data_IF_258278977258
#
_entry.id   IF_258278977258
#
_cell.length_a   1.000
_cell.length_b   1.000
_cell.length_c   1.000
_cell.angle_alpha   90.00
_cell.angle_beta   90.00
_cell.angle_gamma   90.00
#
_symmetry.space_group_name_H-M   'P 1'
#
loop_
_entity.id
_entity.type
_entity.pdbx_description
1 polymer ?
#
# COMPACT_ATOMS: atom_id res chain seq x y z
N UNK A 1 -12.58 -25.57 63.36
CA UNK A 1 -12.03 -26.98 63.09
C UNK A 1 -12.81 -27.58 61.71
N UNK A 2 -12.30 -27.96 60.75
CA UNK A 2 -12.54 -28.20 59.84
C UNK A 2 -13.87 -28.57 59.42
N UNK A 3 -13.78 -28.58 57.99
CA UNK A 3 -13.31 -28.71 56.60
C UNK A 3 -14.54 -28.26 55.48
N UNK A 4 -13.95 -27.76 54.63
CA UNK A 4 -14.99 -28.20 53.01
C UNK A 4 -13.95 -27.71 51.89
N UNK A 5 -13.21 -28.81 51.52
CA UNK A 5 -12.58 -29.28 50.89
C UNK A 5 -13.08 -29.15 48.83
N UNK A 6 -12.49 -28.23 48.14
CA UNK A 6 -12.37 -28.47 46.80
C UNK A 6 -12.17 -29.59 45.89
N UNK A 7 -13.13 -29.97 45.05
CA UNK A 7 -13.02 -31.24 44.60
C UNK A 7 -12.72 -31.34 43.13
N UNK A 8 -10.84 -31.51 43.76
CA UNK A 8 -10.17 -31.81 42.09
C UNK A 8 -10.94 -32.78 40.71
N UNK A 9 -11.36 -32.38 40.53
CA UNK A 9 -11.46 -33.04 38.89
C UNK A 9 -10.40 -33.73 37.81
N UNK A 10 -9.75 -34.70 37.52
CA UNK A 10 -8.93 -35.23 36.93
C UNK A 10 -9.09 -34.46 35.74
N UNK A 11 -8.14 -33.42 35.45
CA UNK A 11 -8.31 -33.31 33.66
C UNK A 11 -6.68 -33.46 33.18
N UNK A 12 -6.29 -33.81 32.52
CA UNK A 12 -5.26 -33.87 32.14
C UNK A 12 -4.36 -33.01 32.52
N UNK A 13 -3.31 -34.10 33.08
CA UNK A 13 -1.73 -32.74 33.25
C UNK A 13 -1.00 -32.11 32.22
N UNK A 14 -1.32 -32.52 30.97
CA UNK A 14 -1.01 -31.85 29.93
C UNK A 14 -1.01 -30.37 29.13
N UNK A 15 -2.79 -30.55 30.04
CA UNK A 15 -3.32 -29.12 29.38
C UNK A 15 -3.11 -27.91 30.19
N UNK A 16 -3.56 -28.10 31.41
CA UNK A 16 -3.38 -27.45 32.35
C UNK A 16 -1.83 -26.60 32.54
N UNK A 17 -1.00 -26.87 32.03
CA UNK A 17 0.56 -26.19 31.75
C UNK A 17 0.69 -25.38 31.18
N UNK A 18 -0.08 -25.65 29.86
CA UNK A 18 0.24 -24.68 28.36
C UNK A 18 -0.39 -23.63 28.46
N UNK A 19 -1.59 -23.57 29.15
CA UNK A 19 -2.53 -22.58 29.18
C UNK A 19 -1.95 -21.46 30.28
N UNK A 20 -1.14 -22.11 31.50
CA UNK A 20 -0.65 -21.29 32.54
C UNK A 20 0.54 -20.44 32.01
N UNK A 21 1.50 -20.98 31.20
CA UNK A 21 2.96 -20.43 30.26
C UNK A 21 2.62 -19.74 29.67
N UNK A 22 1.41 -20.15 28.46
CA UNK A 22 0.97 -18.47 27.36
C UNK A 22 -0.07 -17.68 27.94
N UNK A 23 -0.25 -17.64 29.07
CA UNK A 23 -0.46 -16.38 30.04
C UNK A 23 0.79 -15.85 30.44
N UNK A 24 1.82 -16.48 31.06
CA UNK A 24 3.28 -16.07 31.46
C UNK A 24 3.15 -14.89 30.43
N UNK A 25 3.48 -15.16 28.88
CA UNK A 25 4.31 -15.10 27.39
C UNK A 25 3.42 -13.48 27.43
N UNK A 26 1.96 -13.98 27.36
CA UNK A 26 1.60 -12.57 27.50
C UNK A 26 0.86 -11.40 28.28
N UNK A 27 1.40 -12.03 29.86
CA UNK A 27 1.78 -10.83 30.81
C UNK A 27 2.98 -10.02 30.32
N UNK A 28 3.89 -10.80 30.14
CA UNK A 28 5.68 -10.48 29.90
C UNK A 28 5.40 -9.63 28.90
N UNK A 29 4.56 -10.11 27.76
CA UNK A 29 4.53 -9.49 26.73
C UNK A 29 4.35 -7.39 26.62
N UNK A 30 2.62 -8.10 27.56
CA UNK A 30 2.32 -6.71 28.27
C UNK A 30 3.10 -5.24 28.94
N UNK A 31 3.79 -6.08 29.80
CA UNK A 31 4.87 -5.21 30.53
C UNK A 31 5.54 -4.61 30.04
N UNK A 32 6.47 -5.50 28.66
CA UNK A 32 7.50 -4.93 27.84
C UNK A 32 6.56 -4.05 27.04
N UNK A 33 5.72 -4.00 26.02
CA UNK A 33 4.69 -3.41 25.64
C UNK A 33 4.48 -1.64 26.10
N UNK A 34 3.82 -2.11 27.76
CA UNK A 34 3.26 -0.76 28.52
C UNK A 34 4.83 0.08 29.27
N UNK A 35 5.97 -0.47 29.33
CA UNK A 35 7.50 0.32 29.34
C UNK A 35 7.50 0.80 28.09
N UNK A 36 7.16 0.47 26.77
CA UNK A 36 7.54 1.42 25.96
C UNK A 36 6.64 2.63 25.35
N UNK A 37 5.42 2.06 25.60
CA UNK A 37 4.18 3.59 25.63
C UNK A 37 4.67 4.50 26.44
N UNK A 38 5.58 3.97 27.92
CA UNK A 38 6.09 4.86 28.88
C UNK A 38 6.98 5.94 28.62
N UNK A 39 7.89 5.20 28.52
CA UNK A 39 9.34 5.92 27.88
C UNK A 39 9.79 6.80 26.59
N UNK A 40 8.79 6.28 25.57
CA UNK A 40 8.72 6.81 24.34
C UNK A 40 8.10 8.39 24.53
N UNK A 41 6.92 8.38 25.36
CA UNK A 41 6.42 10.16 26.20
C UNK A 41 7.35 10.36 27.01
N UNK A 42 8.60 10.21 27.42
CA UNK A 42 8.99 10.86 28.95
C UNK A 42 10.46 11.55 28.43
N UNK A 43 11.38 9.67 27.74
CA UNK A 43 12.49 10.11 27.10
C UNK A 43 12.66 10.54 25.78
N UNK A 44 14.16 10.62 25.77
CA UNK A 44 14.45 11.46 24.38
C UNK A 44 15.08 10.04 23.92
N UNK A 45 14.95 10.32 22.08
CA UNK A 45 14.77 9.10 21.44
C UNK A 45 16.04 8.36 21.42
N UNK A 46 17.46 8.96 21.94
CA UNK A 46 18.61 8.28 22.00
C UNK A 46 18.64 7.12 23.12
N UNK A 47 18.18 8.11 24.47
CA UNK A 47 17.65 6.79 25.59
C UNK A 47 16.87 5.61 25.02
N UNK A 48 15.84 6.26 24.61
CA UNK A 48 14.57 4.79 24.24
C UNK A 48 15.32 3.86 23.17
N UNK A 49 16.49 4.66 22.48
CA UNK A 49 17.19 3.37 21.85
C UNK A 49 18.29 2.25 22.21
N UNK A 50 18.75 2.86 23.51
CA UNK A 50 19.43 2.37 24.30
C UNK A 50 18.85 1.44 24.86
N UNK A 51 17.05 1.77 25.45
CA UNK A 51 16.38 0.93 26.07
C UNK A 51 15.89 -0.16 25.49
N UNK A 52 15.79 0.19 24.04
CA UNK A 52 15.69 -1.20 23.35
C UNK A 52 16.33 -1.90 22.53
N UNK A 53 17.75 -1.60 22.68
CA UNK A 53 19.32 -2.02 22.22
C UNK A 53 19.51 -3.07 23.30
N UNK A 54 19.40 -2.54 24.82
CA UNK A 54 19.89 -3.15 26.56
C UNK A 54 18.67 -4.24 26.43
N UNK A 55 17.56 -4.26 26.25
CA UNK A 55 16.85 -5.42 26.33
C UNK A 55 16.40 -6.46 25.23
N UNK A 56 17.13 -6.19 24.11
CA UNK A 56 16.89 -7.20 22.40
C UNK A 56 17.97 -7.54 22.28
N UNK A 57 19.28 -6.82 22.15
CA UNK A 57 20.46 -6.98 21.41
C UNK A 57 21.71 -6.85 22.47
N UNK A 58 21.46 -5.86 23.36
CA UNK A 58 23.16 -6.39 23.97
C UNK A 58 23.70 -7.42 24.90
N UNK A 59 22.30 -8.47 25.50
CA UNK A 59 22.85 -8.76 26.33
C UNK A 59 22.95 -10.08 25.41
N UNK A 60 23.13 -10.22 24.15
CA UNK A 60 23.78 -11.10 23.69
C UNK A 60 24.79 -11.57 23.00
N UNK A 61 25.56 -10.22 23.62
CA UNK A 61 27.20 -10.52 23.16
C UNK A 61 28.21 -10.76 24.55
N UNK A 62 27.78 -11.08 25.49
CA UNK A 62 28.34 -11.28 27.00
C UNK A 62 29.12 -12.03 26.33
N UNK A 63 30.17 -13.03 26.43
CA UNK A 63 31.04 -13.90 25.59
C UNK A 63 31.25 -15.28 26.65
N UNK A 64 31.11 -15.06 28.13
CA UNK A 64 31.58 -16.07 29.13
C UNK A 64 30.18 -16.40 30.12
N UNK A 65 28.77 -15.92 29.84
CA UNK A 65 28.11 -16.17 30.98
C UNK A 65 26.83 -17.12 30.44
N UNK A 66 26.34 -18.01 31.65
CA UNK A 66 24.76 -18.60 31.82
C UNK A 66 24.02 -17.79 31.54
N UNK A 67 24.39 -16.50 31.38
CA UNK A 67 23.26 -15.53 31.32
C UNK A 67 22.47 -15.54 30.04
N UNK A 68 20.92 -16.12 30.47
CA UNK A 68 20.41 -15.65 29.00
C UNK A 68 19.76 -14.27 29.36
N UNK A 69 19.57 -13.21 28.55
CA UNK A 69 18.65 -12.28 28.73
C UNK A 69 17.25 -12.17 28.92
N UNK A 70 17.25 -11.01 30.06
CA UNK A 70 16.01 -12.05 30.91
C UNK A 70 14.65 -11.68 30.29
N UNK A 71 14.17 -11.45 29.09
CA UNK A 71 13.79 -11.14 28.15
C UNK A 71 13.47 -12.64 27.08
N UNK A 72 14.47 -12.90 26.67
CA UNK A 72 14.65 -14.29 25.98
C UNK A 72 14.05 -15.81 26.61
N UNK A 73 14.35 -15.51 28.06
CA UNK A 73 14.10 -16.57 28.47
C UNK A 73 12.66 -17.02 28.89
N UNK A 74 11.90 -16.39 28.40
CA UNK A 74 10.01 -16.60 28.40
C UNK A 74 9.53 -16.52 27.08
N UNK A 75 10.80 -16.84 26.07
CA UNK A 75 10.60 -17.40 24.49
C UNK A 75 11.18 -19.25 24.38
N UNK A 76 12.55 -19.16 24.88
CA UNK A 76 13.33 -20.55 24.95
C UNK A 76 12.16 -21.95 24.02
N UNK A 77 10.98 -21.63 24.62
CA UNK A 77 10.11 -23.04 24.08
C UNK A 77 9.77 -23.28 22.82
N UNK A 78 10.73 -22.70 21.88
CA UNK A 78 10.32 -22.67 20.45
C UNK A 78 9.57 -21.84 19.91
N UNK A 79 9.07 -20.66 20.52
CA UNK A 79 8.56 -19.52 20.13
C UNK A 79 9.36 -18.16 19.82
N UNK A 80 9.91 -18.50 18.70
CA UNK A 80 10.47 -17.78 18.20
C UNK A 80 9.12 -16.44 17.62
N UNK A 81 8.31 -17.10 16.80
CA UNK A 81 7.09 -15.97 16.03
C UNK A 81 6.53 -15.49 17.52
N UNK A 82 6.06 -15.65 18.66
CA UNK A 82 6.14 -14.52 19.80
C UNK A 82 6.94 -13.85 20.13
N UNK A 83 7.86 -13.79 19.66
CA UNK A 83 9.20 -12.93 20.11
C UNK A 83 9.20 -11.97 18.56
N UNK A 84 8.80 -12.41 17.35
CA UNK A 84 8.60 -11.48 16.18
C UNK A 84 7.62 -10.75 16.53
N UNK A 85 6.66 -10.98 17.09
CA UNK A 85 5.32 -10.33 17.54
C UNK A 85 5.46 -9.34 18.34
N UNK A 86 6.64 -9.97 19.44
CA UNK A 86 7.08 -8.90 20.57
C UNK A 86 7.69 -7.48 19.97
N UNK A 87 8.53 -8.22 19.12
CA UNK A 87 9.78 -7.20 18.59
C UNK A 87 8.98 -6.20 17.45
N UNK A 88 8.24 -6.82 16.95
CA UNK A 88 7.72 -5.85 15.46
C UNK A 88 6.83 -5.01 16.49
N UNK A 89 5.67 -5.39 17.43
CA UNK A 89 4.53 -4.53 18.30
C UNK A 89 5.64 -3.37 18.49
N UNK A 90 6.76 -4.08 19.35
CA UNK A 90 7.43 -2.30 20.27
C UNK A 90 8.15 -1.92 19.32
N UNK A 91 8.89 -2.07 18.08
CA UNK A 91 9.18 -1.64 16.76
C UNK A 91 8.06 -0.75 16.44
N UNK A 92 6.80 -0.49 16.64
CA UNK A 92 5.41 0.16 15.87
C UNK A 92 4.95 0.92 17.06
N UNK A 93 5.73 0.80 18.12
CA UNK A 93 5.03 1.44 19.62
C UNK A 93 5.66 2.70 19.25
N UNK A 94 6.98 2.52 18.85
CA UNK A 94 8.10 3.54 18.87
C UNK A 94 8.23 4.60 17.69
N UNK A 95 7.21 3.85 16.96
CA UNK A 95 7.72 4.29 15.20
C UNK A 95 6.49 5.36 14.90
N UNK A 96 5.13 5.15 15.67
CA UNK A 96 3.81 5.70 15.70
C UNK A 96 4.21 7.31 16.41
N UNK A 97 5.01 6.69 17.62
CA UNK A 97 5.60 8.35 18.33
C UNK A 97 6.04 9.36 17.50
N UNK A 98 7.23 8.51 17.21
CA UNK A 98 8.80 8.85 16.67
C UNK A 98 7.67 9.77 15.52
N UNK A 99 7.39 8.97 14.14
CA UNK A 99 6.41 10.01 13.04
C UNK A 99 5.71 11.00 13.34
N UNK A 100 5.00 11.16 14.72
CA UNK A 100 3.89 12.13 14.96
C UNK A 100 5.00 13.26 15.20
N UNK A 101 6.00 13.15 15.81
CA UNK A 101 7.10 13.98 16.25
C UNK A 101 8.18 14.38 15.00
N UNK A 102 7.90 13.68 13.99
CA UNK A 102 8.98 14.34 13.00
C UNK A 102 10.25 13.73 13.32
N UNK A 103 10.78 12.79 13.93
CA UNK A 103 11.83 11.57 14.54
C UNK A 103 12.24 11.19 13.41
N UNK A 104 12.08 11.31 12.18
CA UNK A 104 12.71 10.12 11.02
C UNK A 104 13.99 9.50 11.31
N UNK A 105 15.12 10.40 11.88
CA UNK A 105 16.53 9.63 11.57
C UNK A 105 16.46 9.00 13.07
N UNK A 106 15.70 9.03 13.79
CA UNK A 106 15.75 8.07 14.91
C UNK A 106 15.32 6.46 14.47
N UNK A 107 14.18 6.77 13.87
CA UNK A 107 13.44 5.26 12.69
C UNK A 107 14.07 4.70 12.09
N UNK A 108 15.41 5.53 11.20
CA UNK A 108 16.41 5.24 10.42
C UNK A 108 17.17 4.08 11.87
N UNK A 109 17.52 5.05 12.82
CA UNK A 109 18.73 4.60 13.82
C UNK A 109 17.92 2.87 14.03
N UNK A 110 16.67 2.92 15.02
CA UNK A 110 15.73 1.67 15.13
C UNK A 110 15.93 0.70 13.90
N UNK A 111 16.00 0.55 13.18
CA UNK A 111 15.86 0.04 12.09
C UNK A 111 17.03 -0.63 11.61
N UNK A 112 18.80 0.57 12.16
CA UNK A 112 19.71 0.07 11.47
C UNK A 112 20.10 -0.55 12.72
N UNK A 113 19.85 -0.94 14.08
CA UNK A 113 20.00 -1.81 15.24
C UNK A 113 19.94 -2.84 14.64
N UNK A 114 19.54 -3.38 13.82
CA UNK A 114 19.29 -4.98 13.75
C UNK A 114 20.14 -5.38 12.79
N UNK A 115 21.00 -4.56 11.72
CA UNK A 115 22.27 -5.04 10.94
C UNK A 115 23.55 -4.62 11.51
N UNK A 116 23.03 -4.74 12.84
CA UNK A 116 24.63 -4.39 13.68
C UNK A 116 25.51 -5.97 13.61
N UNK A 117 27.05 -5.69 13.50
CA UNK A 117 27.92 -6.78 13.27
C UNK A 117 27.83 -7.61 14.80
N UNK A 118 27.16 -7.22 15.82
CA UNK A 118 27.11 -7.57 16.84
C UNK A 118 26.14 -9.23 16.87
N UNK A 119 24.91 -9.27 15.92
CA UNK A 119 24.09 -10.65 15.45
C UNK A 119 24.68 -11.59 14.74
N UNK A 120 26.29 -11.20 14.51
CA UNK A 120 27.03 -12.51 13.70
C UNK A 120 27.01 -14.33 14.99
N UNK A 121 26.59 -14.67 14.46
CA UNK A 121 27.17 -16.06 15.41
C UNK A 121 28.22 -16.36 15.29
N UNK A 122 29.23 -16.30 16.65
CA UNK A 122 30.74 -16.76 16.85
C UNK A 122 30.56 -18.21 17.11
N UNK A 123 31.77 -19.25 17.27
CA UNK A 123 31.57 -20.80 17.74
C UNK A 123 31.67 -20.78 18.90
N UNK A 124 32.43 -19.84 19.85
CA UNK A 124 32.35 -19.64 21.58
C UNK A 124 31.05 -19.51 22.13
N UNK A 125 29.79 -18.88 21.29
CA UNK A 125 28.72 -18.71 21.72
C UNK A 125 27.84 -19.46 22.25
N UNK A 126 27.45 -19.06 23.36
CA UNK A 126 26.49 -20.35 24.17
C UNK A 126 25.57 -20.63 23.32
N UNK A 127 24.97 -22.36 23.62
CA UNK A 127 24.03 -22.50 22.60
C UNK A 127 22.66 -21.56 22.71
N UNK A 128 22.16 -21.41 23.64
CA UNK A 128 20.75 -20.65 24.07
C UNK A 128 21.48 -18.83 23.06
N UNK A 129 22.41 -18.67 23.45
CA UNK A 129 22.76 -17.02 22.22
C UNK A 129 22.95 -17.30 21.17
N UNK A 130 23.13 -18.60 20.72
CA UNK A 130 23.36 -18.94 19.07
C UNK A 130 21.55 -19.37 18.55
N UNK A 131 21.23 -19.17 19.64
CA UNK A 131 19.07 -19.64 19.02
C UNK A 131 18.62 -18.30 19.05
N UNK A 132 18.80 -17.29 19.88
CA UNK A 132 18.68 -15.68 19.86
C UNK A 132 18.95 -15.20 19.08
N UNK A 133 20.50 -15.87 18.63
CA UNK A 133 20.56 -14.53 17.25
C UNK A 133 20.35 -15.01 16.11
N UNK A 134 20.07 -17.10 16.04
CA UNK A 134 19.51 -17.24 15.04
C UNK A 134 18.36 -16.20 14.48
N UNK A 135 17.44 -16.59 15.95
CA UNK A 135 16.06 -15.56 15.56
C UNK A 135 15.95 -14.26 15.08
N UNK A 136 16.99 -13.26 15.53
CA UNK A 136 16.96 -12.53 15.17
C UNK A 136 17.54 -12.11 14.04
N UNK A 137 18.62 -12.87 13.24
CA UNK A 137 18.61 -12.87 12.09
C UNK A 137 17.57 -13.50 11.24
N UNK A 138 17.24 -14.71 11.32
CA UNK A 138 15.72 -15.01 10.45
C UNK A 138 14.39 -13.65 10.47
N UNK A 139 14.53 -13.06 11.77
CA UNK A 139 13.39 -11.86 11.68
C UNK A 139 14.09 -10.83 10.75
N UNK A 140 15.28 -10.53 10.57
CA UNK A 140 16.32 -9.51 9.78
C UNK A 140 15.69 -9.65 8.45
N UNK A 141 15.40 -11.14 8.24
CA UNK A 141 15.61 -12.07 6.70
C UNK A 141 13.66 -11.81 6.09
N UNK A 142 12.83 -11.80 7.41
CA UNK A 142 11.50 -11.91 7.46
C UNK A 142 11.05 -10.77 6.05
N UNK A 143 9.52 -10.69 6.11
CA UNK A 143 8.91 -10.00 5.83
C UNK A 143 8.78 -8.64 6.72
N UNK A 144 8.22 -8.93 7.91
CA UNK A 144 7.83 -8.30 9.15
C UNK A 144 9.06 -7.03 9.08
N UNK A 145 10.50 -7.23 9.21
CA UNK A 145 11.76 -6.53 8.80
C UNK A 145 11.53 -5.99 7.04
N UNK A 146 11.56 -6.39 6.38
CA UNK A 146 11.06 -5.51 5.39
C UNK A 146 10.23 -4.65 4.92
N UNK A 147 9.20 -4.60 6.13
CA UNK A 147 7.70 -4.04 6.04
C UNK A 147 8.18 -2.80 7.14
N UNK A 148 8.60 -2.80 8.01
CA UNK A 148 9.50 -2.05 9.30
C UNK A 148 10.65 -1.48 8.49
N UNK A 149 10.72 -1.86 7.42
CA UNK A 149 11.93 -0.92 6.68
C UNK A 149 11.66 0.55 6.02
N UNK A 150 10.24 0.26 5.54
CA UNK A 150 9.13 1.04 4.59
C UNK A 150 9.24 1.92 5.47
N UNK A 151 9.29 2.60 6.58
CA UNK A 151 9.39 3.60 7.88
C UNK A 151 10.39 4.43 7.45
N UNK A 152 11.68 3.81 7.81
CA UNK A 152 12.81 4.41 7.72
C UNK A 152 13.12 4.94 6.40
N UNK A 153 12.87 4.52 5.18
CA UNK A 153 13.23 5.11 3.61
C UNK A 153 12.81 6.50 4.02
N UNK A 154 13.56 7.40 3.57
CA UNK A 154 12.87 8.86 3.61
C UNK A 154 12.70 8.78 1.86
N UNK A 155 11.59 9.44 1.71
CA UNK A 155 11.13 9.94 0.35
C UNK A 155 11.69 10.68 -0.83
N UNK A 156 12.54 11.24 -0.10
CA UNK A 156 13.73 12.25 -1.02
C UNK A 156 14.69 11.56 -1.42
N UNK A 157 15.03 10.08 -0.50
CA UNK A 157 15.94 9.40 -1.08
C UNK A 157 15.57 8.02 -2.05
N UNK A 158 14.04 7.98 -2.23
CA UNK A 158 13.66 6.95 -3.23
C UNK A 158 14.07 7.03 -4.12
N UNK A 159 14.29 7.81 -4.65
CA UNK A 159 15.03 7.56 -6.00
C UNK A 159 16.05 7.48 -6.49
N UNK A 160 17.12 7.28 -5.29
CA UNK A 160 17.90 6.26 -5.37
C UNK A 160 18.18 4.93 -5.26
N UNK A 161 17.36 4.45 -4.39
CA UNK A 161 17.20 2.87 -4.09
C UNK A 161 16.31 2.45 -5.68
N UNK A 162 15.92 0.92 -4.53
CA UNK A 162 14.99 -0.04 -5.62
C UNK A 162 14.05 1.04 -5.97
N UNK A 163 13.82 0.75 -7.74
CA UNK A 163 12.95 1.54 -8.18
C UNK A 163 10.98 1.15 -7.33
N UNK A 164 10.57 0.38 -6.61
CA UNK A 164 9.67 -0.14 -5.94
C UNK A 164 9.48 0.90 -4.85
N UNK A 165 10.53 1.51 -4.06
CA UNK A 165 10.57 2.34 -3.08
C UNK A 165 9.51 3.52 -3.51
N UNK A 166 10.10 4.03 -4.53
CA UNK A 166 9.03 5.11 -5.18
C UNK A 166 7.36 5.15 -4.86
N UNK A 167 7.18 3.72 -5.04
CA UNK A 167 5.51 3.39 -4.82
C UNK A 167 5.01 3.00 -3.16
N UNK A 168 5.90 2.95 -2.20
CA UNK A 168 6.42 2.35 -0.51
C UNK A 168 4.59 3.00 0.08
N UNK A 169 3.68 3.82 -0.50
CA UNK A 169 2.89 4.32 -0.15
C UNK A 169 1.22 3.56 -0.67
N UNK A 170 1.85 2.23 -1.51
CA UNK A 170 0.98 1.13 -1.70
C UNK A 170 1.26 -0.06 -1.19
N UNK A 171 2.48 -0.21 -0.91
CA UNK A 171 3.16 -1.34 0.35
C UNK A 171 2.48 -1.11 1.61
N UNK A 172 2.92 0.17 1.96
CA UNK A 172 2.09 0.43 3.56
C UNK A 172 -0.16 0.08 3.35
N UNK A 173 -0.47 0.35 2.61
CA UNK A 173 -1.60 0.14 1.97
C UNK A 173 -2.12 -1.39 2.29
N UNK A 174 -1.36 -2.46 2.01
CA UNK A 174 -1.16 -3.88 2.40
C UNK A 174 -0.71 -3.89 3.79
N UNK A 175 -0.21 -3.19 4.03
CA UNK A 175 0.51 -3.68 6.07
C UNK A 175 -1.18 -3.07 6.31
N UNK A 176 -1.38 -1.98 6.31
CA UNK A 176 -2.56 -1.29 7.20
C UNK A 176 -3.81 -1.77 7.08
N UNK A 177 -4.38 -3.07 6.10
CA UNK A 177 -5.23 -4.18 5.96
C UNK A 177 -5.26 -4.68 6.53
N UNK A 178 -4.17 -5.83 6.59
CA UNK A 178 -3.91 -7.16 7.23
C UNK A 178 -4.42 -7.33 8.07
N UNK A 179 -5.57 -7.96 8.89
CA UNK A 179 -5.73 -8.55 10.38
C UNK A 179 -4.54 -9.07 11.09
N UNK A 180 -3.58 -9.69 10.98
CA UNK A 180 -2.42 -10.29 11.38
C UNK A 180 -1.70 -9.19 11.96
N UNK A 181 -1.55 -8.32 11.24
CA UNK A 181 -0.41 -6.88 11.62
C UNK A 181 -1.07 -6.47 13.20
N UNK A 182 -0.55 -5.89 13.86
CA UNK A 182 -0.59 -5.29 15.02
C UNK A 182 -0.77 -4.02 14.81
N UNK A 183 -2.48 -3.31 16.14
CA UNK A 183 -2.94 -2.41 15.65
C UNK A 183 -1.98 -1.31 15.59
N UNK A 184 -1.14 -1.13 16.29
CA UNK A 184 0.47 -0.24 15.76
C UNK A 184 0.57 -0.23 14.61
N UNK A 185 0.91 -1.20 13.72
CA UNK A 185 1.64 -1.51 12.69
C UNK A 185 0.46 -0.87 11.57
N UNK A 186 -0.67 -1.55 11.60
CA UNK A 186 -2.11 -1.06 10.78
C UNK A 186 -2.00 0.62 10.62
N UNK A 187 -1.52 1.00 12.06
CA UNK A 187 -2.08 2.92 12.39
C UNK A 187 -1.21 3.42 11.35
N UNK A 188 0.22 2.99 11.48
CA UNK A 188 1.61 3.57 11.16
C UNK A 188 1.42 3.74 9.55
N UNK A 189 1.08 2.49 9.26
CA UNK A 189 1.16 2.56 7.74
C UNK A 189 0.05 3.28 7.03
N UNK A 190 -1.15 2.96 7.85
CA UNK A 190 -2.55 4.33 7.35
C UNK A 190 -2.01 5.75 7.33
N UNK A 191 -1.07 6.50 8.28
CA UNK A 191 -0.97 7.58 8.49
C UNK A 191 0.22 7.66 7.17
N UNK A 192 1.26 7.06 7.36
CA UNK A 192 2.17 7.26 6.39
C UNK A 192 1.99 7.36 5.14
N UNK A 193 1.34 6.33 4.65
CA UNK A 193 0.93 6.27 3.32
C UNK A 193 -0.11 7.46 2.83
N UNK A 194 -0.81 7.76 3.95
CA UNK A 194 -1.61 9.30 3.52
C UNK A 194 -0.82 10.07 3.51
N UNK A 195 0.15 10.53 4.02
CA UNK A 195 0.98 11.41 4.15
C UNK A 195 1.81 11.53 2.93
N UNK A 196 2.33 10.48 2.27
CA UNK A 196 3.06 10.30 1.22
C UNK A 196 2.16 10.84 -0.05
N UNK A 197 1.21 10.32 -0.64
CA UNK A 197 -0.18 10.37 -0.99
C UNK A 197 -0.42 11.45 -1.33
N UNK A 198 -0.40 12.62 -0.15
CA UNK A 198 -0.85 14.14 -0.03
C UNK A 198 -0.26 14.90 -0.33
N UNK A 199 1.70 14.34 -0.29
CA UNK A 199 2.62 15.10 -0.95
C UNK A 199 2.79 15.35 -1.82
N UNK A 200 2.95 14.04 -2.23
CA UNK A 200 2.71 13.48 -4.12
C UNK A 200 1.72 14.83 -4.57
N UNK A 201 0.51 13.94 -4.25
CA UNK A 201 -0.79 15.63 -4.66
C UNK A 201 -0.53 17.16 -4.68
N UNK A 202 0.52 17.34 -3.66
CA UNK A 202 0.91 18.72 -3.89
C UNK A 202 1.80 19.15 -4.60
N UNK A 203 3.23 18.12 -4.32
CA UNK A 203 4.23 18.57 -5.33
C UNK A 203 3.30 18.36 -6.91
N UNK A 204 2.17 17.41 -7.21
CA UNK A 204 1.84 17.19 -8.95
C UNK A 204 1.31 18.63 -8.89
N UNK A 205 0.50 19.26 -7.78
CA UNK A 205 -0.25 20.40 -8.55
C UNK A 205 0.72 21.69 -8.44
N UNK A 206 1.15 21.60 -7.57
CA UNK A 206 2.56 22.91 -7.78
C UNK A 206 3.49 23.04 -9.01
N UNK A 207 3.58 21.46 -9.51
CA UNK A 207 4.43 21.30 -10.98
C UNK A 207 3.65 21.80 -12.12
N UNK A 208 2.35 21.34 -11.97
CA UNK A 208 1.54 21.80 -12.74
C UNK A 208 1.57 23.27 -12.91
N UNK A 209 1.02 24.04 -11.74
CA UNK A 209 1.21 25.98 -12.09
C UNK A 209 1.90 25.99 -12.16
N UNK A 210 3.25 25.58 -11.67
CA UNK A 210 4.69 26.68 -12.12
C UNK A 210 5.40 26.35 -13.71
N UNK A 211 4.93 24.99 -14.34
CA UNK A 211 5.60 24.09 -15.44
C UNK A 211 4.59 25.19 -16.64
N UNK A 212 3.79 25.82 -16.62
CA UNK A 212 2.76 26.31 -17.57
C UNK A 212 3.16 28.18 -17.44
N UNK A 213 3.97 28.62 -16.56
CA UNK A 213 3.44 29.97 -16.22
C UNK A 213 5.12 29.97 -16.94
N UNK A 214 5.15 31.45 -17.42
CA UNK A 214 5.99 32.01 -18.60
C UNK A 214 7.25 32.65 -17.63
N UNK A 215 7.10 33.12 -16.48
CA UNK A 215 7.95 33.66 -15.21
C UNK A 215 8.49 32.75 -14.57
N UNK A 216 8.22 31.41 -14.71
CA UNK A 216 8.92 30.51 -13.51
C UNK A 216 10.16 30.13 -14.19
N UNK A 217 11.31 29.95 -13.86
CA UNK A 217 12.45 29.40 -14.32
C UNK A 217 12.17 27.87 -14.37
N UNK A 218 12.63 26.90 -15.12
CA UNK A 218 12.81 25.53 -15.21
C UNK A 218 13.35 24.64 -13.91
N UNK A 219 14.12 25.71 -13.61
CA UNK A 219 14.82 24.91 -11.94
C UNK A 219 14.67 24.81 -11.58
N UNK A 220 13.05 25.47 -11.03
CA UNK A 220 12.46 25.55 -9.24
C UNK A 220 12.02 24.48 -9.06
N UNK A 221 11.12 23.85 -9.42
CA UNK A 221 10.36 22.66 -9.36
C UNK A 221 10.34 21.42 -9.92
N UNK A 222 10.87 20.72 -9.66
CA UNK A 222 11.26 19.28 -10.18
C UNK A 222 9.65 18.27 -10.40
N UNK A 223 9.51 17.61 -11.66
CA UNK A 223 8.44 16.73 -11.96
C UNK A 223 8.48 15.76 -10.65
N UNK A 224 7.50 15.31 -9.76
CA UNK A 224 7.34 14.23 -8.93
C UNK A 224 7.35 13.18 -9.94
N UNK A 225 6.98 12.59 -10.99
CA UNK A 225 7.33 11.52 -11.61
C UNK A 225 8.22 11.27 -12.44
N UNK A 226 8.36 9.62 -12.61
CA UNK A 226 9.66 9.34 -13.89
C UNK A 226 9.35 10.22 -15.36
N UNK A 227 7.99 10.35 -15.49
CA UNK A 227 7.74 10.95 -16.92
C UNK A 227 8.11 11.77 -17.70
N UNK A 228 8.88 12.90 -16.92
CA UNK A 228 9.52 14.30 -17.49
C UNK A 228 8.60 15.13 -17.86
N UNK A 229 8.25 15.65 -19.18
CA UNK A 229 7.39 16.59 -19.49
C UNK A 229 6.22 15.90 -20.25
N UNK A 230 6.58 14.39 -20.00
CA UNK A 230 5.31 13.73 -20.81
C UNK A 230 4.21 13.62 -19.70
N UNK A 231 4.70 13.82 -18.29
CA UNK A 231 3.42 14.10 -17.46
C UNK A 231 2.66 15.20 -17.73
N UNK A 232 3.11 16.12 -18.13
CA UNK A 232 2.28 16.81 -18.34
C UNK A 232 1.52 17.17 -19.64
N UNK A 233 1.93 16.20 -20.95
CA UNK A 233 0.63 15.54 -21.81
C UNK A 233 0.05 14.82 -21.30
N UNK A 234 0.20 13.93 -20.90
CA UNK A 234 -0.67 13.18 -19.70
C UNK A 234 -1.78 13.46 -19.02
N UNK A 235 -1.75 14.32 -18.24
CA UNK A 235 -2.15 15.25 -16.94
C UNK A 235 -3.41 16.12 -18.24
N UNK A 236 -2.40 16.75 -19.47
CA UNK A 236 -3.65 17.35 -20.55
C UNK A 236 -4.76 16.45 -21.23
N UNK A 237 -4.27 15.36 -21.55
CA UNK A 237 -4.82 14.10 -22.16
C UNK A 237 -6.22 13.90 -20.83
N UNK A 238 -5.36 13.16 -19.88
CA UNK A 238 -6.80 13.29 -18.83
C UNK A 238 -7.47 13.93 -18.46
N UNK A 239 -7.37 14.71 -18.51
CA UNK A 239 -8.22 16.14 -17.92
C UNK A 239 -9.29 16.69 -19.38
N UNK A 240 -8.86 16.37 -20.51
CA UNK A 240 -9.10 16.55 -21.57
C UNK A 240 -10.11 15.72 -22.03
N UNK A 241 -10.05 14.54 -21.66
CA UNK A 241 -11.28 13.55 -21.54
C UNK A 241 -12.17 13.30 -20.10
N UNK A 242 -11.34 14.28 -19.59
CA UNK A 242 -12.92 15.38 -17.93
C UNK A 242 -14.15 15.92 -18.61
N UNK A 243 -13.91 16.66 -19.80
CA UNK A 243 -14.92 17.58 -20.83
C UNK A 243 -15.51 16.86 -21.53
N UNK A 244 -16.69 17.42 -21.63
CA UNK A 244 -18.49 17.59 -22.09
C UNK A 244 -19.16 16.04 -21.48
N UNK A 245 -18.38 15.08 -21.53
CA UNK A 245 -18.62 13.77 -20.69
C UNK A 245 -17.98 13.36 -19.77
N UNK A 246 -17.82 14.23 -18.62
CA UNK A 246 -16.87 13.81 -17.18
C UNK A 246 -17.53 12.38 -16.98
N UNK A 247 -16.14 11.52 -16.51
CA UNK A 247 -16.22 9.75 -16.67
C UNK A 247 -17.21 10.10 -15.32
N UNK A 248 -17.29 10.99 -14.25
CA UNK A 248 -18.11 10.85 -13.09
C UNK A 248 -19.26 10.99 -13.47
N UNK A 249 -19.96 11.83 -14.50
CA UNK A 249 -20.98 12.40 -15.46
C UNK A 249 -21.60 10.82 -15.99
N UNK A 250 -21.07 10.19 -15.77
CA UNK A 250 -21.25 8.62 -17.49
C UNK A 250 -21.03 7.40 -16.12
N UNK A 251 -20.41 7.58 -14.86
CA UNK A 251 -20.42 7.22 -13.85
C UNK A 251 -22.02 7.15 -13.17
N UNK A 252 -22.09 8.24 -13.02
CA UNK A 252 -23.40 8.71 -12.37
C UNK A 252 -25.07 7.94 -13.56
N UNK A 253 -24.60 8.51 -14.44
CA UNK A 253 -25.95 7.33 -15.19
C UNK A 253 -25.97 6.10 -15.02
N UNK A 254 -24.56 5.78 -15.32
CA UNK A 254 -24.22 4.01 -15.38
C UNK A 254 -24.95 3.28 -14.17
N UNK A 255 -24.97 4.19 -12.84
CA UNK A 255 -25.34 3.57 -11.25
C UNK A 255 -27.03 3.92 -11.71
N UNK A 256 -27.51 4.63 -11.91
CA UNK A 256 -28.87 4.92 -11.77
C UNK A 256 -29.68 3.95 -13.12
N UNK A 257 -28.87 3.82 -13.96
CA UNK A 257 -29.47 2.77 -14.87
C UNK A 257 -29.53 1.52 -14.42
N UNK A 258 -28.97 0.88 -13.66
CA UNK A 258 -28.36 -0.41 -13.14
C UNK A 258 -28.69 -0.83 -11.87
N UNK A 259 -29.58 0.22 -11.63
CA UNK A 259 -30.98 -0.28 -10.07
C UNK A 259 -31.75 -1.28 -10.20
N UNK A 260 -31.74 -2.17 -9.63
CA UNK A 260 -32.77 -3.01 -9.84
C UNK A 260 -32.54 -4.30 -11.25
N UNK A 261 -31.36 -4.38 -11.76
CA UNK A 261 -31.18 -5.10 -12.99
C UNK A 261 -30.49 -6.83 -12.25
N UNK A 262 -30.85 -7.47 -12.77
CA UNK A 262 -30.10 -8.88 -12.48
C UNK A 262 -28.85 -9.03 -12.53
N UNK A 263 -27.91 -9.34 -11.94
CA UNK A 263 -26.39 -9.84 -12.21
C UNK A 263 -26.20 -9.97 -13.68
N UNK A 264 -26.66 -10.55 -14.14
CA UNK A 264 -26.65 -10.86 -15.37
C UNK A 264 -26.24 -10.28 -16.18
N UNK A 265 -27.60 -8.77 -16.65
CA UNK A 265 -27.84 -7.85 -17.00
C UNK A 265 -26.63 -6.84 -16.71
N UNK A 266 -26.53 -7.17 -15.41
CA UNK A 266 -25.62 -5.82 -14.77
C UNK A 266 -24.11 -6.27 -15.47
N UNK A 267 -23.49 -7.47 -15.58
CA UNK A 267 -21.97 -7.66 -15.99
C UNK A 267 -22.22 -7.45 -17.50
N UNK A 268 -23.31 -7.70 -18.43
CA UNK A 268 -23.30 -6.66 -19.57
C UNK A 268 -23.38 -5.60 -19.51
N UNK A 269 -23.74 -4.66 -18.93
CA UNK A 269 -24.08 -3.55 -18.63
C UNK A 269 -22.50 -3.01 -18.28
N UNK A 270 -21.96 -3.17 -17.36
CA UNK A 270 -20.63 -2.93 -16.61
C UNK A 270 -19.43 -3.01 -17.98
N UNK A 271 -19.66 -4.31 -18.57
CA UNK A 271 -18.43 -4.04 -19.79
C UNK A 271 -18.96 -3.35 -20.92
N UNK A 272 -20.17 -2.77 -21.21
CA UNK A 272 -20.08 -1.69 -22.09
C UNK A 272 -19.84 -0.54 -21.63
N UNK A 273 -19.46 -0.53 -20.30
CA UNK A 273 -19.34 1.18 -19.71
C UNK A 273 -18.33 1.48 -19.61
N UNK A 274 -17.03 -0.18 -19.29
CA UNK A 274 -15.63 0.36 -19.08
C UNK A 274 -15.26 0.10 -20.59
N UNK A 275 -15.84 0.15 -21.48
CA UNK A 275 -14.91 -0.22 -22.64
C UNK A 275 -15.62 0.82 -24.03
N UNK A 276 -16.79 1.82 -23.31
CA UNK A 276 -16.96 3.14 -23.80
C UNK A 276 -16.04 3.54 -23.85
N UNK A 277 -15.44 4.28 -25.26
CA UNK A 277 -14.89 5.50 -25.59
C UNK A 277 -13.42 5.48 -25.68
N UNK A 278 -13.10 3.86 -25.62
CA UNK A 278 -11.97 3.77 -25.63
C UNK A 278 -11.23 3.48 -27.50
N UNK A 279 -10.07 4.29 -27.49
CA UNK A 279 -9.75 4.87 -28.37
C UNK A 279 -8.87 3.72 -29.24
N UNK A 280 -8.97 2.54 -29.17
CA UNK A 280 -8.15 1.57 -30.24
C UNK A 280 -9.30 0.26 -30.35
N UNK A 281 -10.13 0.29 -31.02
CA UNK A 281 -10.98 -0.73 -31.49
C UNK A 281 -10.71 -2.13 -31.46
N UNK A 282 -9.02 -2.20 -32.50
CA UNK A 282 -9.28 -3.92 -32.93
C UNK A 282 -8.08 -4.55 -31.15
N UNK A 283 -7.48 -3.85 -30.49
CA UNK A 283 -6.87 -4.43 -29.43
C UNK A 283 -7.45 -4.58 -28.36
N UNK A 284 -9.08 -3.78 -28.31
CA UNK A 284 -10.12 -3.77 -27.17
C UNK A 284 -10.52 -4.88 -27.42
N UNK A 285 -10.99 -5.33 -28.51
CA UNK A 285 -12.08 -6.16 -29.20
C UNK A 285 -11.97 -7.80 -28.20
N UNK A 286 -9.72 -7.79 -28.66
CA UNK A 286 -9.55 -8.84 -27.81
C UNK A 286 -9.47 -8.95 -26.45
N UNK A 287 -9.77 -8.08 -25.22
CA UNK A 287 -9.55 -7.62 -24.23
C UNK A 287 -10.66 -7.64 -24.00
N UNK A 288 -11.82 -7.27 -24.54
CA UNK A 288 -13.51 -7.04 -24.07
C UNK A 288 -13.53 -8.49 -24.43
N UNK A 289 -13.50 -9.53 -25.31
CA UNK A 289 -13.82 -10.59 -25.30
C UNK A 289 -12.98 -12.00 -24.20
N UNK A 290 -12.25 -11.70 -23.88
CA UNK A 290 -11.46 -12.19 -22.89
C UNK A 290 -12.06 -11.44 -21.40
N UNK A 291 -12.67 -10.22 -21.25
CA UNK A 291 -13.01 -10.25 -19.94
C UNK A 291 -14.45 -10.18 -19.93
N UNK A 292 -14.66 -10.74 -20.96
CA UNK A 292 -16.70 -11.40 -21.00
C UNK A 292 -16.63 -12.53 -20.66
N UNK A 293 -15.68 -13.21 -21.55
CA UNK A 293 -15.37 -14.63 -20.99
C UNK A 293 -15.24 -15.38 -19.26
N UNK A 294 -14.34 -14.43 -18.78
CA UNK A 294 -14.18 -14.50 -17.75
C UNK A 294 -15.23 -13.73 -16.68
N UNK A 295 -15.95 -12.74 -16.59
CA UNK A 295 -16.82 -12.29 -15.97
C UNK A 295 -18.09 -13.05 -16.05
N UNK A 296 -18.68 -13.67 -17.04
CA UNK A 296 -19.63 -14.32 -17.61
C UNK A 296 -20.37 -15.63 -16.83
N UNK A 297 -18.57 -16.43 -16.78
CA UNK A 297 -18.67 -17.63 -15.56
C UNK A 297 -18.72 -17.22 -14.21
N UNK A 298 -18.11 -16.09 -13.57
CA UNK A 298 -18.31 -16.02 -12.07
C UNK A 298 -19.45 -15.51 -11.50
N UNK A 299 -19.68 -16.44 -10.50
CA UNK A 299 -20.94 -16.52 -10.37
C UNK A 299 -22.44 -16.76 -10.59
N UNK A 300 -22.15 -17.58 -11.20
CA UNK A 300 -23.25 -18.19 -12.92
C UNK A 300 -24.72 -18.32 -12.09
N UNK A 301 -24.58 -18.90 -11.11
CA UNK A 301 -25.40 -19.45 -10.40
C UNK A 301 -26.97 -18.28 -9.83
N UNK A 302 -25.57 -16.89 -9.87
CA UNK A 302 -26.84 -15.39 -9.20
C UNK A 302 -27.21 -15.28 -10.18
N UNK A 303 -26.81 -15.43 -11.33
CA UNK A 303 -27.49 -14.67 -12.65
C UNK A 303 -28.61 -13.69 -12.45
N UNK A 304 -29.94 -14.88 -12.04
CA UNK A 304 -31.01 -14.18 -12.32
C UNK A 304 -31.14 -13.56 -10.87
N UNK A 305 -30.43 -12.98 -9.66
CA UNK A 305 -30.69 -12.57 -8.49
C UNK A 305 -30.50 -11.25 -9.09
N UNK A 306 -31.31 -9.73 -8.07
CA UNK A 306 -31.18 -9.18 -8.41
C UNK A 306 -29.79 -8.81 -7.67
N UNK A 307 -29.32 -7.32 -8.46
CA UNK A 307 -28.16 -7.05 -7.70
C UNK A 307 -28.09 -6.15 -6.50
N UNK A 308 -27.28 -6.86 -5.18
CA UNK A 308 -27.23 -5.94 -4.10
C UNK A 308 -26.35 -4.93 -3.78
N UNK A 309 -25.95 -4.43 -2.87
CA UNK A 309 -24.72 -3.38 -2.58
C UNK A 309 -23.79 -4.26 -2.71
N UNK A 310 -23.80 -5.75 -2.10
CA UNK A 310 -22.53 -6.47 -1.51
C UNK A 310 -22.13 -7.45 -2.89
N UNK A 311 -23.25 -7.46 -4.15
CA UNK A 311 -23.00 -8.23 -5.01
C UNK A 311 -22.18 -7.47 -5.73
N UNK A 312 -22.94 -5.91 -5.87
CA UNK A 312 -21.84 -4.99 -6.37
C UNK A 312 -20.63 -4.71 -6.47
N UNK A 313 -20.04 -4.86 -5.11
CA UNK A 313 -18.74 -4.58 -4.37
C UNK A 313 -17.86 -5.56 -4.69
N UNK A 314 -18.79 -6.92 -4.81
CA UNK A 314 -17.81 -7.89 -5.16
C UNK A 314 -17.57 -8.18 -6.46
N UNK A 315 -18.63 -7.79 -7.57
CA UNK A 315 -18.30 -7.92 -9.12
C UNK A 315 -17.42 -6.68 -9.59
N UNK A 316 -17.32 -5.77 -8.73
CA UNK A 316 -16.26 -4.68 -9.02
C UNK A 316 -15.05 -5.21 -8.59
N UNK A 317 -14.99 -5.75 -7.20
CA UNK A 317 -13.51 -6.45 -7.00
C UNK A 317 -13.34 -7.29 -7.51
N UNK A 318 -13.86 -8.00 -8.22
CA UNK A 318 -13.59 -9.09 -9.16
C UNK A 318 -12.94 -9.06 -10.32
N UNK A 319 -13.99 -7.49 -11.16
CA UNK A 319 -13.08 -6.75 -12.20
C UNK A 319 -11.82 -6.42 -12.11
N UNK A 320 -11.35 -5.73 -10.82
CA UNK A 320 -10.51 -5.37 -10.70
C UNK A 320 -9.06 -6.31 -10.44
N UNK A 321 -9.75 -7.56 -9.67
CA UNK A 321 -8.46 -8.68 -9.65
C UNK A 321 -8.61 -9.18 -11.32
N UNK A 322 -8.97 -9.11 -12.13
CA UNK A 322 -9.05 -9.67 -13.57
C UNK A 322 -8.17 -8.58 -14.36
N UNK A 323 -7.75 -7.72 -14.19
CA UNK A 323 -7.09 -6.40 -14.76
C UNK A 323 -6.07 -6.09 -13.71
N UNK A 324 -5.86 -6.85 -12.30
CA UNK A 324 -4.49 -6.95 -11.82
C UNK A 324 -3.93 -7.76 -11.15
N UNK A 325 -4.14 -9.20 -10.79
CA UNK A 325 -3.70 -10.00 -9.71
C UNK A 325 -4.98 -10.75 -9.47
N UNK A 326 -5.34 -11.89 -10.20
CA UNK A 326 -6.43 -12.99 -9.79
C UNK A 326 -6.05 -13.37 -8.56
N UNK A 327 -5.07 -14.46 -8.49
CA UNK A 327 -4.60 -15.40 -7.90
C UNK A 327 -4.18 -15.06 -6.58
N UNK A 328 -3.74 -13.93 -6.02
CA UNK A 328 -3.44 -13.31 -4.81
C UNK A 328 -1.39 -13.11 -5.02
N UNK A 329 -0.95 -13.93 -5.98
CA UNK A 329 0.37 -14.05 -6.62
C UNK A 329 1.06 -13.73 -7.75
N UNK A 330 0.38 -13.88 -8.82
CA UNK A 330 0.59 -13.55 -9.85
C UNK A 330 -0.45 -12.29 -10.80
N UNK A 331 0.52 -11.88 -11.30
CA UNK A 331 -0.50 -10.96 -12.58
C UNK A 331 -1.78 -11.80 -13.51
N UNK A 332 -2.68 -10.91 -13.74
CA UNK A 332 -3.75 -11.64 -14.62
C UNK A 332 -3.01 -11.49 -16.38
N UNK A 333 -3.67 -12.47 -16.77
CA UNK A 333 -3.49 -12.63 -18.42
C UNK A 333 -3.50 -11.15 -19.11
N UNK A 334 -4.89 -10.85 -18.63
CA UNK A 334 -5.02 -9.24 -19.36
C UNK A 334 -4.23 -8.04 -18.57
N UNK A 335 -3.87 -7.84 -17.65
CA UNK A 335 -2.50 -7.02 -16.95
C UNK A 335 -1.77 -7.32 -17.90
N UNK A 336 -1.39 -8.74 -18.01
CA UNK A 336 0.09 -8.74 -18.57
C UNK A 336 0.31 -8.22 -20.27
N UNK A 337 -1.10 -8.87 -20.94
CA UNK A 337 -1.37 -8.47 -22.15
C UNK A 337 -1.11 -6.85 -22.46
N UNK A 338 -2.30 -6.18 -21.70
CA UNK A 338 -2.46 -4.49 -21.82
C UNK A 338 -1.03 -3.86 -21.38
N UNK A 339 0.11 -4.52 -20.79
CA UNK A 339 1.49 -3.82 -20.20
C UNK A 339 2.61 -3.82 -21.68
N UNK A 340 1.91 -5.39 -21.79
CA UNK A 340 2.67 -5.79 -23.37
C UNK A 340 2.34 -5.38 -24.30
N UNK A 341 1.50 -4.89 -24.15
CA UNK A 341 1.32 -3.35 -25.81
C UNK A 341 1.26 -2.04 -25.43
N UNK A 342 1.85 -1.74 -24.34
CA UNK A 342 1.88 -0.77 -23.95
C UNK A 342 0.42 0.36 -23.65
N UNK A 343 -0.55 -0.77 -23.51
CA UNK A 343 -1.92 0.32 -23.00
C UNK A 343 -2.25 0.02 -21.54
N UNK A 344 -1.07 1.28 -21.01
CA UNK A 344 -0.80 1.29 -19.66
C UNK A 344 -2.17 2.61 -19.07
N UNK A 345 -2.36 3.24 -20.38
CA UNK A 345 -3.54 4.25 -20.22
C UNK A 345 -4.38 3.93 -20.15
N UNK A 346 -4.92 2.74 -20.95
CA UNK A 346 -6.30 2.52 -21.11
C UNK A 346 -7.02 1.60 -19.84
N UNK A 347 -5.71 1.00 -19.47
CA UNK A 347 -5.85 0.14 -18.03
C UNK A 347 -6.34 1.20 -16.79
N UNK A 348 -4.84 2.32 -16.72
CA UNK A 348 -5.41 2.68 -15.56
C UNK A 348 -6.76 4.00 -15.93
N UNK A 349 -7.47 4.04 -16.79
CA UNK A 349 -8.67 4.85 -17.05
C UNK A 349 -10.11 3.98 -17.20
N UNK A 350 -10.01 2.28 -17.43
CA UNK A 350 -10.87 0.81 -17.19
C UNK A 350 -10.93 1.22 -15.51
N UNK A 351 -9.94 0.69 -14.57
CA UNK A 351 -9.82 1.21 -13.31
C UNK A 351 -10.47 2.28 -12.34
N UNK A 352 -9.98 3.54 -13.17
CA UNK A 352 -10.52 4.63 -12.65
C UNK A 352 -12.27 4.69 -12.86
N UNK A 353 -12.35 4.00 -13.79
CA UNK A 353 -14.37 4.25 -13.89
C UNK A 353 -14.68 3.18 -12.87
N UNK A 354 -14.13 1.91 -12.58
CA UNK A 354 -14.39 0.88 -11.92
C UNK A 354 -15.03 1.90 -10.32
N UNK A 355 -13.61 2.73 -9.86
CA UNK A 355 -13.91 3.31 -8.51
C UNK A 355 -14.71 4.52 -8.70
N UNK A 356 -15.18 5.14 -9.67
CA UNK A 356 -15.82 5.84 -9.81
C UNK A 356 -17.52 5.46 -9.37
N UNK A 357 -18.12 4.26 -10.54
CA UNK A 357 -19.23 3.50 -9.64
C UNK A 357 -18.78 3.25 -7.89
N UNK A 358 -17.62 1.98 -7.98
CA UNK A 358 -17.71 1.90 -6.66
C UNK A 358 -16.55 2.58 -5.61
N UNK A 359 -16.77 3.72 -5.08
CA UNK A 359 -15.41 4.15 -4.03
C UNK A 359 -15.09 2.93 -3.47
N UNK A 360 -16.03 1.78 -2.59
CA UNK A 360 -15.62 1.11 -1.41
C UNK A 360 -14.79 0.27 -2.37
N UNK A 361 -14.20 -0.15 -3.79
CA UNK A 361 -13.32 -0.76 -4.11
C UNK A 361 -11.98 -0.39 -4.31
N UNK A 362 -11.70 0.85 -3.73
CA UNK A 362 -10.57 1.72 -3.84
C UNK A 362 -9.40 0.88 -3.12
N UNK A 363 -9.87 0.34 -1.29
CA UNK A 363 -9.02 -0.06 -0.88
C UNK A 363 -8.80 -1.51 -1.64
N UNK A 364 -9.21 -2.48 -2.16
CA UNK A 364 -8.67 -3.40 -2.68
C UNK A 364 -7.85 -3.03 -4.29
N UNK A 365 -8.56 -2.14 -4.45
CA UNK A 365 -7.61 -1.96 -5.43
C UNK A 365 -6.42 -1.29 -5.15
N UNK A 366 -6.25 -0.08 -4.32
CA UNK A 366 -4.74 -0.25 -3.98
C UNK A 366 -3.99 -1.29 -3.34
N UNK A 367 -4.51 -2.48 -2.13
CA UNK A 367 -3.89 -3.26 -1.78
C UNK A 367 -3.50 -4.66 -3.64
N UNK A 368 -4.29 -4.61 -4.77
CA UNK A 368 -3.87 -5.06 -6.08
C UNK A 368 -2.81 -4.71 -6.42
N UNK A 369 -2.47 -3.26 -6.81
CA UNK A 369 -1.86 -2.69 -7.05
C UNK A 369 -0.08 -3.18 -5.71
N UNK A 370 -0.65 -2.99 -4.44
CA UNK A 370 0.44 -3.46 -3.58
C UNK A 370 0.89 -4.73 -3.91
N UNK A 371 0.36 -5.66 -4.23
CA UNK A 371 0.92 -6.94 -4.63
C UNK A 371 1.14 -6.69 -6.36
N UNK A 372 0.98 -6.11 -6.69
CA UNK A 372 1.62 -6.22 -8.45
C UNK A 372 3.27 -5.47 -8.15
N UNK A 373 3.10 -4.48 -6.86
CA UNK A 373 4.85 -3.97 -6.60
C UNK A 373 5.52 -5.17 -6.12
N UNK A 374 4.81 -5.70 -4.88
CA UNK A 374 5.52 -7.29 -4.87
C UNK A 374 6.29 -8.06 -5.71
N UNK A 375 5.34 -8.47 -6.71
CA UNK A 375 5.36 -9.56 -7.88
C UNK A 375 7.00 -9.29 -8.44
N UNK A 376 6.76 -8.05 -8.86
CA UNK A 376 7.58 -7.41 -9.89
C UNK A 376 8.62 -6.53 -9.52
N UNK A 377 8.87 -6.75 -7.86
CA UNK A 377 10.23 -6.22 -6.79
C UNK A 377 11.30 -6.79 -6.71
N UNK A 378 11.38 -8.07 -7.39
CA UNK A 378 12.17 -9.18 -7.69
C UNK A 378 13.11 -9.33 -8.97
N UNK A 379 12.32 -8.24 -9.53
CA UNK A 379 12.89 -8.34 -11.53
C UNK A 379 13.90 -6.90 -11.46
N UNK A 380 14.33 -6.72 -12.30
CA UNK A 380 15.73 -5.45 -12.28
C UNK A 380 14.71 -4.50 -12.88
N UNK A 381 15.03 -2.99 -12.71
CA UNK A 381 14.42 -1.69 -13.68
C UNK A 381 14.34 -2.11 -15.09
N UNK A 382 14.99 -2.56 -15.65
CA UNK A 382 15.06 -2.76 -17.03
C UNK A 382 14.07 -3.41 -17.69
N UNK A 383 13.55 -4.48 -16.87
CA UNK A 383 12.37 -5.71 -16.75
C UNK A 383 10.82 -5.01 -16.05
N UNK A 384 11.36 -4.25 -15.67
CA UNK A 384 9.93 -3.57 -14.98
C UNK A 384 9.60 -2.21 -15.63
N UNK A 385 10.26 -1.78 -17.12
CA UNK A 385 9.76 -0.62 -17.39
C UNK A 385 8.20 -0.28 -18.28
N UNK A 386 7.32 -1.41 -18.23
CA UNK A 386 5.84 -1.38 -18.60
C UNK A 386 5.45 -1.13 -17.06
N UNK A 387 5.47 -1.82 -16.25
CA UNK A 387 4.84 -1.67 -14.80
C UNK A 387 4.96 -0.59 -14.33
N UNK A 388 6.52 -0.28 -14.28
CA UNK A 388 6.70 1.32 -13.89
C UNK A 388 6.31 2.34 -14.78
N UNK A 389 6.15 2.22 -15.70
CA UNK A 389 5.04 3.19 -16.63
C UNK A 389 3.81 3.23 -15.82
N UNK A 390 2.97 2.06 -16.12
CA UNK A 390 1.88 2.11 -15.39
C UNK A 390 1.72 2.28 -14.46
N UNK A 391 2.51 2.43 -13.23
CA UNK A 391 2.56 2.92 -11.77
C UNK A 391 2.73 4.43 -12.16
N UNK A 392 3.28 5.14 -12.04
CA UNK A 392 3.51 6.36 -12.84
C UNK A 392 1.69 6.82 -13.43
N UNK A 393 1.97 6.61 -14.50
CA UNK A 393 0.28 6.21 -15.15
C UNK A 393 -0.79 6.54 -13.81
N UNK A 394 -0.95 5.13 -13.31
CA UNK A 394 -2.08 5.00 -12.46
C UNK A 394 -1.72 6.44 -11.41
N UNK A 395 -0.63 6.48 -10.55
CA UNK A 395 0.02 7.74 -9.31
C UNK A 395 -0.66 9.21 -10.05
N UNK A 396 -0.25 9.72 -11.30
CA UNK A 396 -0.92 10.65 -11.89
C UNK A 396 -2.72 10.83 -11.88
N UNK A 397 -2.97 9.58 -12.29
CA UNK A 397 -4.16 9.63 -13.03
C UNK A 397 -5.08 9.58 -11.65
N UNK A 398 -5.24 8.77 -10.54
CA UNK A 398 -5.49 9.22 -9.12
C UNK A 398 -5.11 10.36 -8.19
N UNK A 399 -4.29 10.88 -8.64
CA UNK A 399 -4.09 11.86 -8.00
C UNK A 399 -4.91 12.97 -8.40
N UNK A 400 -4.79 12.93 -9.65
CA UNK A 400 -6.00 14.28 -10.41
C UNK A 400 -7.06 13.91 -9.92
N UNK A 401 -8.25 12.72 -9.87
CA UNK A 401 -9.10 12.22 -9.37
C UNK A 401 -9.36 12.49 -8.12
N UNK A 402 -8.39 12.64 -7.48
CA UNK A 402 -8.48 12.67 -6.14
C UNK A 402 -9.89 13.92 -5.62
N UNK A 403 -10.50 13.61 -4.65
CA UNK A 403 -11.24 14.36 -3.97
C UNK A 403 -11.33 15.62 -3.71
N UNK A 404 -10.07 16.35 -3.55
CA UNK A 404 -9.81 17.40 -2.83
C UNK A 404 -8.94 18.33 -3.61
N UNK A 405 -8.40 18.59 -5.04
CA UNK A 405 -8.34 19.26 -6.23
C UNK A 405 -8.91 18.73 -7.31
N UNK A 406 -9.52 20.00 -7.49
CA UNK A 406 -10.21 19.96 -9.27
C UNK A 406 -9.14 20.45 -9.92
N UNK A 407 -8.79 20.03 -11.27
CA UNK A 407 -8.15 20.26 -12.14
C UNK A 407 -9.20 20.50 -13.37
N UNK A 408 -8.97 22.34 -13.95
CA UNK A 408 -9.22 22.22 -15.21
C UNK A 408 -8.39 22.79 -16.54
N UNK A 409 -9.06 22.82 -17.07
CA UNK A 409 -7.95 22.88 -18.89
C UNK A 409 -9.08 24.43 -19.53
N UNK A 410 -7.64 25.09 -19.95
CA UNK A 410 -8.31 27.01 -20.51
C UNK A 410 -7.18 26.78 -21.72
N UNK A 411 -8.08 26.87 -22.89
CA UNK A 411 -7.83 26.88 -23.89
C UNK A 411 -6.87 28.88 -24.17
N UNK A 412 -5.81 28.40 -24.58
CA UNK A 412 -5.36 29.86 -24.31
C UNK A 412 -5.10 30.38 -25.69
N UNK A 413 -5.48 29.95 -27.07
CA UNK A 413 -5.10 30.21 -28.40
C UNK A 413 -6.56 30.23 -28.79
N UNK A 414 -6.89 31.21 -29.57
CA UNK A 414 -8.10 31.18 -30.62
C UNK A 414 -7.68 30.28 -31.71
N UNK A 415 -7.86 29.19 -32.44
CA UNK A 415 -7.76 28.86 -33.65
C UNK A 415 -7.39 29.47 -34.67
N UNK A 416 -6.38 30.08 -35.20
CA UNK A 416 -6.18 30.23 -36.87
C UNK A 416 -5.94 29.21 -37.38
N UNK A 417 -7.09 28.80 -37.73
CA UNK A 417 -7.53 27.36 -38.78
C UNK A 417 -6.65 26.48 -39.35
N UNK A 418 -5.95 26.01 -38.77
CA UNK A 418 -4.33 24.97 -39.28
C UNK A 418 -5.16 23.40 -39.73
N UNK A 419 -5.26 23.21 -41.06
CA UNK A 419 -6.09 21.94 -41.09
C UNK A 419 -5.50 20.65 -41.11
N UNK A 420 -5.50 20.18 -39.55
CA UNK A 420 -4.97 18.71 -38.98
C UNK A 420 -5.87 18.47 -38.02
N UNK A 421 -6.71 17.60 -37.99
CA UNK A 421 -7.53 17.44 -36.64
C UNK A 421 -6.82 16.50 -35.85
N UNK A 422 -5.74 16.83 -35.54
CA UNK A 422 -4.94 16.35 -34.45
C UNK A 422 -4.58 17.37 -33.43
N UNK A 423 -5.13 17.01 -32.32
CA UNK A 423 -5.64 17.64 -30.60
C UNK A 423 -4.09 18.35 -30.42
N UNK A 424 -4.04 19.62 -30.85
CA UNK A 424 -2.86 20.41 -30.46
C UNK A 424 -2.89 20.81 -28.44
N UNK A 425 -2.59 19.84 -28.06
CA UNK A 425 -2.24 19.73 -26.54
C UNK A 425 -1.37 21.24 -26.07
N UNK A 426 -0.92 21.62 -26.81
CA UNK A 426 0.44 22.55 -26.52
C UNK A 426 -0.42 24.35 -26.25
N UNK A 427 -1.64 24.38 -26.99
CA UNK A 427 -2.48 25.75 -26.50
C UNK A 427 -3.47 25.12 -25.29
N UNK A 428 -3.47 24.36 -24.46
CA UNK A 428 -4.34 24.46 -23.54
C UNK A 428 -2.79 24.36 -22.27
N UNK A 429 -3.16 25.13 -21.06
CA UNK A 429 -3.55 25.36 -19.90
C UNK A 429 -4.17 24.59 -18.84
N UNK A 430 -3.27 24.00 -17.75
CA UNK A 430 -4.30 22.89 -16.63
C UNK A 430 -3.79 24.07 -15.12
N UNK A 431 -5.11 24.28 -14.97
CA UNK A 431 -5.17 24.83 -13.59
C UNK A 431 -5.73 23.83 -12.26
N UNK A 432 -5.35 24.06 -11.13
CA UNK A 432 -5.47 23.44 -10.39
C UNK A 432 -6.02 24.33 -9.14
N UNK A 433 -7.55 24.02 -8.71
CA UNK A 433 -8.30 24.49 -7.37
C UNK A 433 -8.63 23.92 -6.30
N UNK A 434 -8.71 24.15 -5.26
CA UNK A 434 -8.95 23.15 -4.12
C UNK A 434 -10.18 22.96 -4.37
N UNK A 435 -11.38 21.78 -4.28
CA UNK A 435 -12.42 22.06 -4.12
C UNK A 435 -12.91 22.24 -2.76
N UNK A 436 -13.82 23.97 -3.26
CA UNK A 436 -14.65 24.62 -2.01
C UNK A 436 -16.10 23.60 -2.05
N UNK A 437 -15.64 23.25 -0.25
CA UNK A 437 -16.93 22.66 0.22
C UNK A 437 -17.99 23.11 -0.43
N UNK A 438 -19.28 22.98 -1.27
CA UNK A 438 -20.11 23.32 -1.88
C UNK A 438 -21.14 22.86 -0.15
N UNK A 439 -21.13 23.72 0.97
CA UNK A 439 -22.19 23.53 1.36
C UNK A 439 -23.14 22.70 1.20
N UNK A 440 -23.84 21.65 1.45
CA UNK A 440 -25.14 21.03 0.91
C UNK A 440 -26.15 21.58 1.40
#
# INVERSE_FOLDING_TARGET
>A
MTANSLSINQEDPHCVTSNSKQLNVQIAQEEVYSFFVEIVKKLPPEDVLQEFKGLFIDGLDLEDSDYIPGIYSIFLEDQEQELYNTLKRCCYIIVNNWKTNRKDKYIQELVNLFINENLKIKTNNHPVVKICKSWLENFVNSKDYKDLKLFATKYEESSKGHWANRYTSYLLIDQSVNQKNPREQQEAARKLSKQIKDKFKFELAMYIARSQSAVSSTARYRNPSILGDQALRLIKAIVLKRGVFSHENIAHIFIKQTENQTLKEFKINLEKYLFFSVENQESVEILQQQFTEILSLWKKDYNQETITKELFLRTCNRVIDCLTIENGEEPSSLFILLINQGHSLTLVIILLKIILICKNSRRHLETRIAHLIRFYEKYSEEECKGVINFMEIFNITFAIYAENVEYNLIKMEEEEQSSNPQLNLDGYRVFSQMKVDRQK
#
